data_IF_848217594868
#
_entry.id   IF_848217594868
#
_cell.length_a   1.000
_cell.length_b   1.000
_cell.length_c   1.000
_cell.angle_alpha   90.00
_cell.angle_beta   90.00
_cell.angle_gamma   90.00
#
_symmetry.space_group_name_H-M   'P 1'
#
loop_
_entity.id
_entity.type
_entity.pdbx_description
1 polymer ?
#
# COMPACT_ATOMS: atom_id res chain seq x y z
N UNK A 1 10.85 9.55 10.62
CA UNK A 1 10.86 10.73 10.04
C UNK A 1 10.36 10.34 8.56
N UNK A 2 10.69 9.87 7.27
CA UNK A 2 10.75 9.69 6.22
C UNK A 2 9.47 8.99 6.38
N UNK A 3 9.13 7.88 7.02
CA UNK A 3 8.12 7.02 7.00
C UNK A 3 6.90 7.93 7.59
N UNK A 4 6.86 8.99 8.77
CA UNK A 4 6.16 9.24 8.77
C UNK A 4 5.42 10.40 8.21
N UNK A 5 6.31 11.43 7.35
CA UNK A 5 6.28 12.58 6.98
C UNK A 5 5.12 12.27 5.43
N UNK A 6 5.70 10.80 4.75
CA UNK A 6 5.38 10.35 3.57
C UNK A 6 3.73 9.67 3.85
N UNK A 7 3.67 8.72 5.03
CA UNK A 7 2.38 8.61 5.68
C UNK A 7 1.99 9.64 5.79
N UNK A 8 1.77 10.81 6.69
CA UNK A 8 0.68 12.02 6.66
C UNK A 8 0.85 12.45 5.55
N UNK A 9 1.65 12.68 4.43
CA UNK A 9 1.32 13.24 3.17
C UNK A 9 0.18 12.35 2.43
N UNK A 10 0.16 11.21 2.59
CA UNK A 10 -1.07 10.45 1.96
C UNK A 10 -2.31 10.23 2.69
N UNK A 11 -2.16 9.79 3.81
CA UNK A 11 -3.00 9.66 4.85
C UNK A 11 -3.82 11.07 5.10
N UNK A 12 -3.21 11.87 5.96
CA UNK A 12 -3.43 13.18 6.37
C UNK A 12 -4.11 14.10 5.44
N UNK A 13 -3.23 14.52 5.00
CA UNK A 13 -2.74 15.33 3.66
C UNK A 13 -3.93 15.34 2.15
N UNK A 14 -3.67 14.01 1.65
CA UNK A 14 -4.03 13.40 0.34
C UNK A 14 -3.20 13.88 -0.36
N UNK A 15 -2.20 14.49 -0.28
CA UNK A 15 -1.00 15.11 -1.29
C UNK A 15 0.35 15.14 -0.54
N UNK A 16 1.12 14.01 -2.24
CA UNK A 16 2.46 13.30 -1.42
C UNK A 16 3.15 13.50 -2.42
N UNK A 17 4.34 13.35 -2.09
CA UNK A 17 5.75 13.23 -3.24
C UNK A 17 5.49 11.86 -3.54
N UNK A 18 5.79 11.34 -5.11
CA UNK A 18 5.39 10.30 -5.28
C UNK A 18 6.81 9.40 -5.98
N UNK A 19 7.62 10.15 -5.73
CA UNK A 19 9.18 9.76 -6.28
C UNK A 19 10.50 10.13 -5.10
N UNK A 20 9.85 9.57 -3.26
CA UNK A 20 11.10 10.40 -2.54
C UNK A 20 12.22 10.07 -2.51
N UNK A 21 13.15 10.15 -3.33
CA UNK A 21 14.24 9.38 -3.65
C UNK A 21 15.25 10.14 -2.87
N UNK A 22 16.80 9.66 -2.60
CA UNK A 22 17.75 9.91 -1.82
C UNK A 22 18.23 11.26 -2.15
N UNK A 23 18.33 11.59 -3.55
CA UNK A 23 18.74 12.58 -4.20
C UNK A 23 17.71 13.93 -3.54
N UNK A 24 16.37 14.17 -3.56
CA UNK A 24 15.57 15.04 -2.84
C UNK A 24 15.05 15.21 -2.03
N UNK A 25 16.23 14.49 -0.64
CA UNK A 25 16.13 14.79 0.66
C UNK A 25 17.14 14.96 1.15
N UNK A 26 17.10 15.63 1.97
CA UNK A 26 17.62 16.04 3.32
C UNK A 26 17.54 15.88 4.84
N UNK A 27 18.48 15.18 5.55
CA UNK A 27 17.95 15.43 6.88
C UNK A 27 18.63 16.66 7.47
N UNK A 28 17.71 17.39 8.49
CA UNK A 28 18.18 19.01 9.13
C UNK A 28 18.66 18.57 10.71
N UNK A 29 19.93 19.05 11.11
CA UNK A 29 20.21 19.28 11.90
C UNK A 29 19.38 19.25 13.12
N UNK A 30 17.51 19.77 13.28
CA UNK A 30 17.13 19.80 14.10
C UNK A 30 15.75 18.39 13.95
N UNK A 31 16.11 17.18 13.04
CA UNK A 31 15.71 16.29 13.17
C UNK A 31 14.60 16.31 11.90
N UNK A 32 14.16 17.26 11.53
CA UNK A 32 13.06 17.54 10.40
C UNK A 32 13.61 16.98 8.66
N UNK A 33 12.97 16.74 7.96
CA UNK A 33 13.07 16.48 6.60
C UNK A 33 12.59 17.28 5.76
N UNK A 34 13.90 17.99 4.94
CA UNK A 34 13.65 18.87 3.85
C UNK A 34 13.67 18.05 2.44
N UNK A 35 12.18 18.62 1.72
CA UNK A 35 12.24 17.73 0.29
C UNK A 35 12.43 18.97 -0.57
N UNK A 36 13.14 19.01 -1.44
CA UNK A 36 14.29 19.92 -2.20
C UNK A 36 13.74 19.62 -3.87
N UNK A 37 13.22 18.47 -4.49
CA UNK A 37 12.19 18.19 -5.33
C UNK A 37 10.66 18.35 -5.38
N UNK A 38 9.56 19.31 -6.06
CA UNK A 38 8.56 18.89 -5.84
C UNK A 38 7.92 18.51 -7.57
N UNK A 39 8.33 18.04 -8.42
CA UNK A 39 8.04 17.63 -9.70
C UNK A 39 7.15 16.26 -9.79
N UNK A 40 7.33 15.65 -9.18
CA UNK A 40 6.64 14.21 -9.07
C UNK A 40 5.51 14.32 -7.66
N UNK A 41 4.39 14.91 -7.64
CA UNK A 41 3.51 15.46 -6.62
C UNK A 41 2.45 15.12 -7.35
N UNK A 42 1.83 14.19 -6.46
CA UNK A 42 0.00 13.44 -6.89
C UNK A 42 -0.82 13.39 -5.54
N UNK A 43 -1.91 13.28 -5.77
CA UNK A 43 -3.38 13.46 -5.30
C UNK A 43 -4.05 12.05 -4.80
N UNK A 44 -4.30 11.47 -3.32
CA UNK A 44 -4.76 10.59 -3.24
C UNK A 44 -6.11 11.30 -2.77
N UNK A 45 -7.24 11.03 -3.78
CA UNK A 45 -8.40 11.39 -3.56
C UNK A 45 -8.79 10.32 -1.83
N UNK A 46 -10.05 10.83 -1.43
CA UNK A 46 -10.81 10.67 0.15
C UNK A 46 -11.23 9.06 -0.27
N UNK A 47 -12.07 8.32 -1.44
CA UNK A 47 -11.84 7.58 -1.17
C UNK A 47 -10.66 6.61 -1.29
N UNK A 48 -9.65 6.33 -2.42
CA UNK A 48 -8.69 5.88 -2.31
C UNK A 48 -7.65 6.06 -0.77
N UNK A 49 -7.47 6.71 -0.06
CA UNK A 49 -7.15 6.76 1.21
C UNK A 49 -8.05 6.24 2.34
N UNK A 50 -9.15 5.97 2.19
CA UNK A 50 -10.24 5.22 2.80
C UNK A 50 -9.89 3.91 2.71
N UNK A 51 -9.86 3.33 1.19
CA UNK A 51 -9.49 2.15 0.49
C UNK A 51 -8.12 1.40 1.24
N UNK A 52 -6.74 2.35 1.25
CA UNK A 52 -6.26 1.73 1.69
C UNK A 52 -6.01 2.15 3.26
N UNK A 53 -6.68 2.50 3.95
CA UNK A 53 -6.83 2.27 5.70
C UNK A 53 -7.57 1.28 5.64
N UNK A 54 -8.81 0.85 4.95
CA UNK A 54 -9.52 -0.50 5.05
C UNK A 54 -8.98 -1.45 4.41
N UNK A 55 -8.01 -1.75 3.88
CA UNK A 55 -6.93 -2.63 2.84
C UNK A 55 -5.89 -3.18 4.25
N UNK A 56 -5.56 -2.15 5.23
CA UNK A 56 -4.85 -2.14 6.31
C UNK A 56 -5.23 -3.19 7.24
N UNK A 57 -7.03 -2.63 7.83
CA UNK A 57 -7.62 -3.25 8.51
C UNK A 57 -8.13 -4.48 8.33
N UNK A 58 -8.46 -4.70 7.04
CA UNK A 58 -8.71 -6.56 6.64
C UNK A 58 -7.61 -7.24 6.64
N UNK A 59 -6.35 -7.05 6.34
CA UNK A 59 -5.03 -7.44 6.47
C UNK A 59 -5.09 -8.47 7.76
N UNK A 60 -5.13 -6.55 9.25
CA UNK A 60 -5.21 -7.60 10.38
C UNK A 60 -5.65 -8.21 10.92
N UNK A 61 -7.11 -8.28 10.11
CA UNK A 61 -8.35 -8.82 11.03
C UNK A 61 -8.35 -10.55 10.53
N UNK A 62 -7.52 -10.46 9.40
CA UNK A 62 -8.01 -11.78 8.16
C UNK A 62 -9.30 -12.24 7.37
N UNK A 63 -9.89 -10.66 6.77
CA UNK A 63 -10.52 -10.76 6.03
C UNK A 63 -10.29 -10.55 4.53
N UNK A 64 -9.94 -11.66 4.35
CA UNK A 64 -9.47 -11.76 2.86
C UNK A 64 -10.13 -11.66 1.66
N UNK A 65 -11.58 -11.67 2.08
CA UNK A 65 -12.96 -11.58 0.96
C UNK A 65 -12.88 -10.22 1.23
N UNK A 66 -13.03 -9.36 2.28
CA UNK A 66 -13.42 -7.99 2.25
C UNK A 66 -12.28 -7.09 1.74
N UNK A 67 -10.75 -7.40 1.73
CA UNK A 67 -9.81 -6.51 1.24
C UNK A 67 -9.89 -7.28 -0.36
N UNK A 68 -9.70 -8.27 -0.59
CA UNK A 68 -10.41 -8.16 -2.34
C UNK A 68 -11.77 -7.45 -2.56
N UNK A 69 -12.70 -7.46 -2.12
CA UNK A 69 -13.80 -5.76 -2.12
C UNK A 69 -12.94 -4.90 -2.12
N UNK A 70 -12.37 -4.71 -1.55
CA UNK A 70 -11.74 -3.42 -1.46
C UNK A 70 -10.67 -3.18 -2.42
N UNK A 71 -10.07 -4.10 -3.16
CA UNK A 71 -9.11 -3.99 -4.47
C UNK A 71 -10.03 -3.95 -5.80
N UNK A 72 -11.25 -4.42 -5.78
CA UNK A 72 -12.24 -4.58 -6.76
C UNK A 72 -12.84 -2.91 -6.88
N UNK A 73 -12.96 -2.36 -5.67
CA UNK A 73 -13.52 -0.91 -5.12
C UNK A 73 -12.76 0.35 -5.87
N UNK A 74 -11.63 0.43 -5.27
CA UNK A 74 -10.65 0.62 -5.53
C UNK A 74 -9.98 0.47 -7.81
N UNK A 75 -10.55 -0.26 -8.29
CA UNK A 75 -10.19 -0.63 -9.91
C UNK A 75 -8.74 -1.69 -10.01
N UNK A 76 -8.64 -1.74 -8.55
CA UNK A 76 -7.40 -2.97 -8.89
C UNK A 76 -7.58 -4.18 -9.35
N UNK A 77 -8.73 -4.57 -9.20
CA UNK A 77 -9.33 -5.99 -9.91
C UNK A 77 -10.57 -6.06 -10.49
N UNK A 78 -10.69 -6.10 -11.81
CA UNK A 78 -12.36 -6.00 -12.56
C UNK A 78 -13.40 -6.91 -11.12
N UNK A 79 -14.35 -6.06 -11.50
CA UNK A 79 -15.72 -6.51 -10.58
C UNK A 79 -16.21 -8.26 -10.83
N UNK A 80 -15.81 -8.30 -11.59
CA UNK A 80 -16.27 -10.05 -12.80
C UNK A 80 -15.54 -10.90 -12.52
N UNK A 81 -14.04 -10.65 -11.85
CA UNK A 81 -13.09 -11.48 -11.45
C UNK A 81 -13.74 -12.48 -9.98
N UNK A 82 -13.70 -13.82 -9.96
CA UNK A 82 -13.59 -14.75 -9.35
C UNK A 82 -12.83 -14.14 -7.95
N UNK A 83 -13.13 -14.23 -7.10
CA UNK A 83 -12.45 -13.79 -5.86
C UNK A 83 -11.85 -14.68 -5.04
N UNK A 84 -12.54 -15.69 -5.05
CA UNK A 84 -12.45 -17.46 -4.01
C UNK A 84 -10.51 -17.64 -4.26
N UNK A 85 -9.94 -17.79 -5.71
CA UNK A 85 -8.64 -18.32 -5.73
C UNK A 85 -8.01 -16.75 -5.60
N UNK A 86 -8.30 -16.00 -5.13
CA UNK A 86 -7.06 -14.65 -5.19
C UNK A 86 -7.26 -14.54 -3.41
N UNK A 87 -8.60 -15.27 -2.62
CA UNK A 87 -8.57 -14.52 -1.03
C UNK A 87 -7.63 -16.06 -0.35
N UNK A 88 -7.88 -17.15 -1.28
CA UNK A 88 -7.36 -18.28 -0.42
C UNK A 88 -5.51 -18.15 -1.07
N UNK A 89 -4.85 -17.23 -1.79
CA UNK A 89 -3.75 -17.44 -2.06
C UNK A 89 -2.97 -16.16 -1.35
N UNK A 90 -4.19 -15.44 -1.12
CA UNK A 90 -3.45 -14.06 0.11
C UNK A 90 -3.57 -14.32 1.38
N UNK A 91 -4.26 -15.27 1.92
CA UNK A 91 -4.02 -16.29 2.69
C UNK A 91 -3.38 -16.74 3.19
N UNK A 92 -3.14 -18.01 2.09
CA UNK A 92 -1.26 -18.26 2.24
C UNK A 92 -0.06 -17.60 1.98
N UNK A 93 -0.10 -16.19 1.73
CA UNK A 93 1.33 -14.82 1.27
C UNK A 93 1.08 -15.23 2.68
N UNK A 94 -0.25 -14.52 3.69
CA UNK A 94 0.65 -13.81 4.51
C UNK A 94 0.13 -14.61 6.46
N UNK A 95 0.69 -15.76 6.03
CA UNK A 95 0.52 -16.44 7.27
C UNK A 95 1.45 -16.07 9.00
N UNK A 96 2.56 -15.63 7.96
CA UNK A 96 3.65 -14.82 9.11
C UNK A 96 3.59 -13.30 9.49
N UNK A 97 2.38 -12.87 8.90
CA UNK A 97 2.70 -11.38 9.02
C UNK A 97 2.02 -11.34 10.67
N UNK A 98 1.13 -11.98 11.19
CA UNK A 98 0.72 -12.15 12.36
C UNK A 98 1.49 -12.43 13.38
N UNK A 99 2.17 -13.80 13.52
CA UNK A 99 3.13 -14.39 14.66
C UNK A 99 4.45 -13.99 14.79
N UNK A 100 4.85 -13.20 14.07
CA UNK A 100 6.38 -12.36 13.92
C UNK A 100 5.95 -11.62 14.80
N UNK A 101 7.07 -11.09 15.50
CA UNK A 101 7.21 -9.72 16.19
C UNK A 101 7.18 -8.47 15.29
N UNK A 102 6.70 -7.21 15.64
CA UNK A 102 6.88 -6.42 14.25
C UNK A 102 8.48 -5.81 14.05
N UNK A 103 9.78 -6.12 14.43
CA UNK A 103 10.86 -6.18 14.12
C UNK A 103 11.33 -7.45 13.86
N UNK A 104 10.53 -8.60 13.86
CA UNK A 104 10.94 -10.05 12.73
C UNK A 104 10.25 -10.15 11.36
N UNK A 105 9.03 -9.09 11.09
CA UNK A 105 8.67 -8.99 10.21
C UNK A 105 9.29 -8.76 9.03
N UNK A 106 9.35 -9.83 8.27
CA UNK A 106 10.03 -9.74 6.89
C UNK A 106 9.25 -9.03 5.97
N UNK A 107 9.31 -7.75 5.84
CA UNK A 107 8.70 -6.58 4.87
C UNK A 107 9.06 -7.24 3.50
N UNK A 108 10.17 -7.27 3.38
CA UNK A 108 10.82 -7.97 1.92
C UNK A 108 10.14 -8.75 1.36
N UNK A 109 9.70 -10.32 2.30
CA UNK A 109 8.89 -11.03 2.03
C UNK A 109 7.59 -11.08 1.76
N UNK A 110 7.14 -10.48 2.65
CA UNK A 110 5.66 -10.01 2.06
C UNK A 110 5.39 -9.48 1.28
N UNK A 111 6.45 -8.01 1.31
CA UNK A 111 5.87 -7.15 -0.28
C UNK A 111 6.07 -8.71 -1.84
N UNK A 112 7.04 -9.49 -1.77
CA UNK A 112 7.63 -10.58 -2.58
C UNK A 112 6.38 -11.21 -3.05
N UNK A 113 5.45 -11.54 -1.81
CA UNK A 113 4.32 -12.82 -1.93
C UNK A 113 3.26 -11.75 -2.29
N UNK A 114 2.77 -10.82 -1.84
CA UNK A 114 2.08 -10.08 -2.48
C UNK A 114 2.38 -9.69 -4.20
N UNK A 115 3.66 -9.47 -4.32
CA UNK A 115 4.25 -9.29 -5.66
C UNK A 115 3.40 -10.14 -6.45
N UNK A 116 3.94 -11.48 -6.47
CA UNK A 116 3.80 -12.57 -6.80
C UNK A 116 2.02 -13.05 -7.10
N UNK A 117 1.28 -12.45 -6.17
CA UNK A 117 0.05 -12.26 -6.42
C UNK A 117 -0.74 -11.56 -7.38
N UNK A 118 -0.05 -10.10 -7.51
CA UNK A 118 -0.26 -9.47 -8.18
C UNK A 118 -0.10 -9.77 -9.66
N UNK A 119 0.84 -10.37 -9.94
CA UNK A 119 1.00 -11.18 -11.15
C UNK A 119 0.93 -12.48 -11.81
N UNK A 120 0.14 -13.18 -10.67
CA UNK A 120 -0.77 -13.93 -11.23
C UNK A 120 -1.90 -13.73 -11.65
N UNK A 121 -2.80 -12.67 -10.47
CA UNK A 121 -4.21 -12.72 -10.78
C UNK A 121 -4.16 -11.17 -11.76
N UNK A 122 -5.28 -10.85 -11.76
CA UNK A 122 -6.08 -10.22 -13.15
C UNK A 122 -5.82 -8.72 -12.28
N UNK A 123 -4.68 -8.16 -11.18
CA UNK A 123 -4.31 -6.99 -10.97
C UNK A 123 -4.09 -6.21 -11.87
N UNK A 124 -4.49 -4.82 -11.93
CA UNK A 124 -3.49 -3.60 -12.58
C UNK A 124 -3.88 -2.44 -12.00
N UNK A 125 -2.87 -1.50 -12.21
CA UNK A 125 -3.48 0.12 -11.84
C UNK A 125 -3.86 0.49 -12.64
N UNK A 126 -5.02 1.10 -12.15
CA UNK A 126 -5.79 1.75 -12.76
C UNK A 126 -5.40 3.45 -13.37
N UNK A 127 -5.58 3.88 -14.64
CA UNK A 127 -4.98 5.09 -14.85
C UNK A 127 -4.83 6.44 -13.91
N UNK A 128 -5.78 6.42 -12.88
CA UNK A 128 -6.17 7.69 -12.28
C UNK A 128 -5.17 7.56 -11.14
N UNK A 129 -4.06 6.25 -10.79
CA UNK A 129 -3.06 6.34 -10.42
C UNK A 129 -2.00 6.19 -10.85
N UNK A 130 -1.65 6.65 -12.19
CA UNK A 130 -0.74 7.23 -12.74
C UNK A 130 -0.25 8.32 -13.30
#
# INVERSE_FOLDING_TARGET
TLVQCSLRQILENGFFHADPHAGNLLACEDGRLCYLDFGMMSYAAPEQRNGFLLAVVHIVNRDWGELVRVYQRLGFIPKDTGVTPIELALEKALPDVLNADITELNFKNVVGKLGDIMYTYPFSLPPFYI
#
